data_IF_986901319452
#
_entry.id   IF_986901319452
#
_cell.length_a   1.000
_cell.length_b   1.000
_cell.length_c   1.000
_cell.angle_alpha   90.00
_cell.angle_beta   90.00
_cell.angle_gamma   90.00
#
_symmetry.space_group_name_H-M   'P 1'
#
loop_
_entity.id
_entity.type
_entity.pdbx_description
1 polymer ?
#
# COMPACT_ATOMS: atom_id res chain seq x y z
N UNK A 1 10.06 7.30 -4.05
CA UNK A 1 8.99 7.33 -3.55
C UNK A 1 9.52 7.88 -1.89
N UNK A 2 9.14 8.49 -1.32
CA UNK A 2 9.09 9.15 0.25
C UNK A 2 7.51 8.88 0.73
N UNK A 3 8.13 8.55 2.19
CA UNK A 3 6.63 8.05 2.92
C UNK A 3 7.28 9.27 4.51
N UNK A 4 5.97 9.66 4.24
CA UNK A 4 6.17 11.10 5.10
C UNK A 4 7.48 12.01 5.32
N UNK A 5 7.88 12.67 4.32
CA UNK A 5 9.00 13.00 3.57
C UNK A 5 10.27 12.70 3.69
N UNK A 6 10.49 11.48 4.17
CA UNK A 6 11.31 10.29 4.33
C UNK A 6 11.45 9.76 2.98
N UNK A 7 12.59 9.44 1.88
CA UNK A 7 13.20 8.29 1.35
C UNK A 7 12.88 7.23 1.60
N UNK A 8 11.95 6.50 1.49
CA UNK A 8 11.96 5.12 1.49
C UNK A 8 11.97 3.59 0.26
N UNK A 9 11.95 4.42 -0.84
CA UNK A 9 12.45 3.52 -1.84
C UNK A 9 12.22 3.57 -3.19
N UNK A 10 11.64 3.10 -4.39
CA UNK A 10 11.37 3.04 -5.21
C UNK A 10 10.28 2.66 -5.54
N UNK A 11 8.81 2.50 -6.50
CA UNK A 11 7.83 1.99 -7.20
C UNK A 11 7.51 1.81 -8.60
N UNK A 12 7.71 0.87 -9.20
CA UNK A 12 7.54 -0.09 -10.31
C UNK A 12 6.09 0.11 -11.06
N UNK A 13 5.57 0.14 -11.72
CA UNK A 13 4.62 0.02 -12.29
C UNK A 13 4.57 -1.53 -12.79
N UNK A 14 4.41 -3.06 -13.00
CA UNK A 14 4.14 -4.02 -13.30
C UNK A 14 2.71 -5.00 -13.51
N UNK A 15 2.65 -5.76 -14.57
CA UNK A 15 1.59 -6.67 -14.41
C UNK A 15 1.39 -7.12 -13.03
N UNK A 16 -0.04 -7.51 -12.94
CA UNK A 16 -0.54 -8.80 -11.68
C UNK A 16 -0.31 -9.42 -11.70
N UNK A 17 0.60 -10.35 -10.69
CA UNK A 17 1.20 -12.08 -10.54
C UNK A 17 -0.10 -12.90 -10.63
N UNK A 18 -0.21 -13.65 -10.28
CA UNK A 18 -1.17 -14.73 -9.52
C UNK A 18 -1.35 -14.38 -8.59
N UNK A 19 0.26 -14.36 -7.67
CA UNK A 19 -0.37 -14.17 -6.52
C UNK A 19 -0.64 -12.73 -5.78
N UNK A 20 -0.22 -11.31 -6.67
CA UNK A 20 -0.90 -10.54 -6.63
C UNK A 20 -2.52 -10.51 -6.72
N UNK A 21 -2.97 -10.97 -7.61
CA UNK A 21 -4.63 -11.53 -7.73
C UNK A 21 -5.29 -11.99 -6.78
N UNK A 22 -4.56 -13.14 -5.85
CA UNK A 22 -4.68 -14.02 -5.04
C UNK A 22 -4.64 -13.15 -3.76
N UNK A 23 -3.96 -11.95 -3.32
CA UNK A 23 -3.88 -11.32 -1.81
C UNK A 23 -5.42 -10.16 -2.51
N UNK A 24 -4.96 -9.70 -3.54
CA UNK A 24 -6.60 -8.92 -4.38
C UNK A 24 -7.82 -9.58 -3.95
N UNK A 25 -7.84 -10.59 -4.01
CA UNK A 25 -9.35 -11.63 -3.67
C UNK A 25 -9.52 -11.85 -1.94
N UNK A 26 -8.14 -11.90 -1.60
CA UNK A 26 -8.78 -12.12 0.03
C UNK A 26 -9.00 -11.11 0.78
N UNK A 27 -8.80 -10.26 0.16
CA UNK A 27 -8.77 -8.78 0.70
C UNK A 27 -9.81 -8.36 0.39
N UNK A 28 -10.71 -9.01 -0.55
CA UNK A 28 -11.83 -7.85 -0.98
C UNK A 28 -12.83 -7.96 0.14
N UNK A 29 -13.10 -8.52 1.36
CA UNK A 29 -13.58 -8.47 2.15
C UNK A 29 -13.22 -7.64 3.60
N UNK A 30 -12.14 -7.11 3.51
CA UNK A 30 -11.33 -6.20 4.13
C UNK A 30 -11.62 -4.67 3.66
N UNK A 31 -11.99 -3.57 4.16
CA UNK A 31 -12.43 -2.40 3.55
C UNK A 31 -11.43 -1.56 4.19
N UNK A 32 -10.84 -1.84 5.07
CA UNK A 32 -9.72 -0.88 6.08
C UNK A 32 -8.62 -1.29 6.94
N UNK A 33 -7.29 -1.32 7.22
CA UNK A 33 -6.89 -2.16 8.26
C UNK A 33 -5.35 -2.42 7.81
N UNK A 34 -4.55 -3.11 9.07
CA UNK A 34 -3.39 -3.32 8.71
C UNK A 34 -3.23 -4.90 9.59
N UNK A 35 -2.59 -5.98 8.45
CA UNK A 35 -2.62 -7.25 8.90
C UNK A 35 -1.53 -7.87 8.50
N UNK A 36 -2.00 -9.33 9.15
CA UNK A 36 -0.23 -10.70 8.33
C UNK A 36 -1.14 -11.02 7.44
N UNK A 37 -0.99 -11.40 6.21
CA UNK A 37 -1.74 -12.77 5.64
C UNK A 37 -0.65 -14.12 5.34
N UNK A 38 -1.01 -15.06 5.76
CA UNK A 38 -0.43 -16.38 5.66
C UNK A 38 0.18 -17.03 4.89
N UNK A 39 1.04 -17.49 4.74
CA UNK A 39 2.11 -17.81 3.21
C UNK A 39 1.30 -18.67 2.58
N UNK A 40 1.40 -19.00 1.13
CA UNK A 40 0.33 -19.89 0.46
C UNK A 40 0.72 -21.11 1.39
N UNK A 41 1.71 -21.90 1.65
CA UNK A 41 2.42 -23.09 2.19
C UNK A 41 2.43 -23.38 3.67
N UNK A 42 2.50 -24.04 3.91
CA UNK A 42 3.26 -24.62 5.63
C UNK A 42 4.55 -24.79 5.35
N UNK A 43 4.95 -25.31 4.05
CA UNK A 43 6.18 -25.28 3.80
C UNK A 43 7.23 -24.61 4.11
N UNK A 44 6.71 -23.22 3.50
CA UNK A 44 7.48 -21.41 3.23
C UNK A 44 8.14 -20.94 4.78
N UNK A 45 7.61 -21.40 5.82
CA UNK A 45 8.05 -20.77 6.61
C UNK A 45 7.83 -19.65 7.16
N UNK A 46 7.85 -18.95 8.40
CA UNK A 46 7.82 -17.44 8.40
C UNK A 46 8.29 -16.38 7.19
N UNK A 47 9.45 -16.84 6.26
CA UNK A 47 9.35 -15.99 5.47
C UNK A 47 8.58 -15.69 4.46
N UNK A 48 7.26 -16.75 4.16
CA UNK A 48 6.09 -16.60 3.35
C UNK A 48 4.78 -15.74 3.68
N UNK A 49 5.10 -14.99 4.91
CA UNK A 49 4.15 -14.18 5.90
C UNK A 49 4.41 -12.93 4.70
N UNK A 50 3.00 -12.30 4.61
CA UNK A 50 2.88 -11.18 4.26
C UNK A 50 1.94 -10.18 4.57
N UNK A 51 3.08 -9.05 5.45
CA UNK A 51 2.23 -7.79 5.56
C UNK A 51 1.63 -6.84 4.91
N UNK A 52 0.29 -6.52 5.20
CA UNK A 52 -0.56 -5.64 4.36
C UNK A 52 -1.50 -4.45 4.83
N UNK A 53 -1.59 -3.66 4.19
CA UNK A 53 -2.23 -2.46 4.93
C UNK A 53 -3.07 -1.77 3.60
N UNK A 54 -4.62 -1.83 3.52
CA UNK A 54 -5.64 -1.21 3.08
C UNK A 54 -6.61 -0.16 3.65
N UNK A 55 -5.90 0.89 3.04
CA UNK A 55 -6.85 2.11 3.37
C UNK A 55 -7.27 2.80 2.41
N UNK A 56 -8.04 3.89 2.88
CA UNK A 56 -8.70 5.03 1.76
C UNK A 56 -7.39 5.90 1.39
N UNK A 57 -7.10 6.68 -0.01
CA UNK A 57 -6.22 7.37 -0.29
C UNK A 57 -6.64 8.51 -0.53
N UNK A 58 -6.59 9.55 -0.44
CA UNK A 58 -6.81 10.92 -1.05
C UNK A 58 -5.61 11.28 -2.20
N UNK A 59 -5.92 11.02 -4.03
CA UNK A 59 -4.49 10.99 -4.22
C UNK A 59 -4.57 12.76 -4.94
N UNK A 60 -3.67 13.22 -4.57
CA UNK A 60 -3.13 14.36 -5.28
C UNK A 60 -2.25 14.72 -6.51
N UNK A 61 -2.60 14.69 -7.47
CA UNK A 61 -1.24 15.00 -8.68
C UNK A 61 -1.14 16.38 -8.66
N UNK A 62 0.55 16.67 -8.30
CA UNK A 62 1.37 17.55 -8.36
C UNK A 62 1.79 18.41 -9.29
N UNK A 63 2.20 17.25 -10.29
CA UNK A 63 2.64 17.91 -11.67
C UNK A 63 2.77 16.71 -12.67
N UNK A 64 2.82 16.41 -13.64
CA UNK A 64 3.03 15.67 -14.90
C UNK A 64 3.88 14.35 -14.54
N UNK A 65 5.16 14.76 -13.45
CA UNK A 65 5.94 13.76 -12.54
C UNK A 65 5.85 13.67 -11.62
N UNK A 66 5.00 14.40 -10.78
CA UNK A 66 4.64 13.88 -9.15
C UNK A 66 3.06 13.45 -8.69
N UNK A 67 2.60 12.38 -7.91
CA UNK A 67 1.72 12.35 -7.21
C UNK A 67 1.88 11.87 -5.64
N UNK A 68 1.03 12.70 -4.97
CA UNK A 68 0.96 12.09 -3.56
C UNK A 68 -0.43 11.34 -3.21
N UNK A 69 -0.28 10.60 -2.20
CA UNK A 69 -1.61 9.83 -1.61
C UNK A 69 -1.40 9.74 -0.39
N UNK A 70 -2.75 10.72 0.04
CA UNK A 70 -3.08 10.51 1.34
C UNK A 70 -3.69 9.96 2.38
N UNK A 71 -3.17 8.93 2.79
CA UNK A 71 -3.79 8.32 4.35
C UNK A 71 -4.98 8.69 4.51
N UNK A 72 -6.24 8.75 4.10
CA UNK A 72 -7.60 9.37 4.77
C UNK A 72 -7.78 8.31 5.93
N UNK A 73 -7.95 9.20 7.73
CA UNK A 73 -8.12 8.22 8.53
C UNK A 73 -10.03 8.39 9.07
N UNK A 74 -10.38 7.78 9.12
CA UNK A 74 -11.91 6.87 9.30
C UNK A 74 -12.66 7.70 10.22
N UNK A 75 -11.91 8.75 11.37
CA UNK A 75 -12.11 9.15 12.17
C UNK A 75 -12.40 11.27 12.12
N UNK A 76 -11.93 11.51 10.62
CA UNK A 76 -11.82 12.67 9.84
C UNK A 76 -10.86 13.56 10.84
N UNK A 77 -10.42 13.33 11.94
CA UNK A 77 -9.86 14.79 12.41
C UNK A 77 -8.40 14.13 12.90
N UNK A 78 -7.47 15.15 12.25
CA UNK A 78 -5.74 15.39 12.44
C UNK A 78 -5.17 14.68 11.80
N UNK A 79 -5.29 15.25 9.95
CA UNK A 79 -4.74 14.96 8.90
C UNK A 79 -4.15 13.56 8.45
N UNK A 80 -3.18 13.72 7.47
CA UNK A 80 -2.87 12.07 7.01
C UNK A 80 -1.64 11.45 7.58
N UNK A 81 -1.65 10.47 8.75
CA UNK A 81 -0.82 10.07 9.30
C UNK A 81 0.37 8.88 8.61
N UNK A 82 0.03 8.41 7.14
CA UNK A 82 1.01 8.08 6.17
C UNK A 82 0.11 9.41 5.35
N UNK A 83 1.72 10.02 4.27
CA UNK A 83 1.45 10.09 2.87
C UNK A 83 2.77 9.47 2.01
N UNK A 84 2.09 9.41 0.83
CA UNK A 84 3.10 8.79 0.07
C UNK A 84 3.63 9.63 -1.37
N UNK A 85 4.84 10.12 -1.38
CA UNK A 85 4.98 10.70 -2.62
C UNK A 85 5.72 10.51 -3.36
N UNK A 86 5.25 10.25 -4.32
CA UNK A 86 6.38 9.59 -5.94
C UNK A 86 6.51 10.68 -7.07
N UNK A 87 7.54 10.98 -7.53
CA UNK A 87 8.50 11.57 -8.42
C UNK A 87 8.66 10.69 -9.37
N UNK A 88 7.88 10.70 -10.71
CA UNK A 88 8.62 10.27 -11.61
C UNK A 88 10.15 10.21 -12.44
N UNK A 89 10.79 9.21 -12.76
CA UNK A 89 12.11 9.90 -13.31
C UNK A 89 12.65 8.63 -14.56
#
# INVERSE_FOLDING_TARGET
>A
MYCNGKKSGYAVKREATEEDLSVMELLKAVTMGAAVLPGKSEVEGPDGEMVYMRALFERIVGSKDSETLYMLSPEGNNGPELSIFFVRI
#
